data_IF_248059189007
#
_entry.id   IF_248059189007
#
_cell.length_a   1.000
_cell.length_b   1.000
_cell.length_c   1.000
_cell.angle_alpha   90.00
_cell.angle_beta   90.00
_cell.angle_gamma   90.00
#
_symmetry.space_group_name_H-M   'P 1'
#
loop_
_entity.id
_entity.type
_entity.pdbx_description
1 polymer ?
#
# COMPACT_ATOMS: atom_id res chain seq x y z
N UNK A 1 -44.27 -12.07 -21.34
CA UNK A 1 -43.05 -12.69 -21.75
C UNK A 1 -42.08 -12.37 -21.27
N UNK A 2 -41.27 -12.93 -20.27
CA UNK A 2 -40.19 -12.68 -19.61
C UNK A 2 -38.95 -12.73 -19.71
N UNK A 3 -37.98 -11.41 -20.14
CA UNK A 3 -36.51 -11.30 -20.52
C UNK A 3 -36.29 -11.63 -19.21
N UNK A 4 -35.10 -12.83 -18.74
CA UNK A 4 -34.82 -12.65 -17.50
C UNK A 4 -33.11 -12.15 -18.36
N UNK A 5 -33.16 -11.44 -17.73
CA UNK A 5 -32.09 -10.82 -17.94
C UNK A 5 -30.91 -11.49 -16.98
N UNK A 6 -29.92 -12.22 -16.85
CA UNK A 6 -29.19 -12.80 -16.40
C UNK A 6 -27.58 -12.10 -16.42
N UNK A 7 -27.77 -10.61 -15.33
CA UNK A 7 -26.81 -9.90 -15.16
C UNK A 7 -25.71 -10.78 -14.59
N UNK A 8 -24.60 -11.35 -15.61
CA UNK A 8 -23.32 -11.85 -15.11
C UNK A 8 -22.99 -10.88 -14.06
N UNK A 9 -22.75 -11.32 -13.01
CA UNK A 9 -21.59 -11.07 -11.88
C UNK A 9 -20.51 -10.52 -12.66
N UNK A 10 -19.26 -9.43 -12.33
CA UNK A 10 -18.77 -9.01 -12.55
C UNK A 10 -17.35 -9.89 -11.35
N UNK A 11 -16.51 -10.84 -12.31
CA UNK A 11 -15.87 -11.85 -11.27
C UNK A 11 -15.11 -10.56 -11.04
N UNK A 12 -15.00 -10.87 -9.32
CA UNK A 12 -13.77 -9.99 -8.68
C UNK A 12 -12.66 -10.86 -8.94
N UNK A 13 -11.98 -9.80 -9.76
CA UNK A 13 -10.47 -10.59 -10.03
C UNK A 13 -9.46 -10.69 -8.71
N UNK A 14 -9.42 -12.16 -8.54
CA UNK A 14 -8.78 -12.30 -7.40
C UNK A 14 -7.27 -11.45 -6.97
N UNK A 15 -7.39 -10.38 -6.27
CA UNK A 15 -6.67 -9.72 -6.30
C UNK A 15 -5.87 -10.93 -5.41
N UNK A 16 -4.53 -11.13 -5.91
CA UNK A 16 -3.32 -11.81 -5.74
C UNK A 16 -2.72 -11.54 -4.44
N UNK A 17 -3.09 -12.32 -3.00
CA UNK A 17 -2.55 -11.33 -2.22
C UNK A 17 -0.87 -11.16 -2.32
N UNK A 18 -1.03 -10.02 -2.18
CA UNK A 18 0.57 -9.14 -1.75
C UNK A 18 1.28 -9.52 -0.42
N UNK A 19 1.69 -10.57 -0.65
CA UNK A 19 1.98 -11.25 0.40
C UNK A 19 2.69 -10.88 1.59
N UNK A 20 2.64 -9.31 1.71
CA UNK A 20 3.48 -8.75 2.31
C UNK A 20 3.14 -7.18 2.53
N UNK A 21 2.04 -7.17 1.73
CA UNK A 21 1.52 -5.85 1.69
C UNK A 21 -0.16 -5.09 1.70
N UNK A 22 -0.10 -4.90 2.89
CA UNK A 22 -1.68 -4.93 3.21
C UNK A 22 -2.69 -3.41 2.50
N UNK A 23 -3.28 -3.43 2.32
CA UNK A 23 -3.91 -2.12 1.42
C UNK A 23 -4.94 -1.21 2.95
N UNK A 24 -4.21 -0.39 2.98
CA UNK A 24 -4.69 0.73 4.03
C UNK A 24 -5.50 2.22 3.24
N UNK A 25 -6.57 2.62 4.10
CA UNK A 25 -6.74 4.37 3.85
C UNK A 25 -6.61 4.70 5.53
N UNK A 26 -5.20 5.45 4.96
CA UNK A 26 -5.07 6.39 6.12
C UNK A 26 -5.21 7.85 5.33
N UNK A 27 -5.06 9.10 6.39
CA UNK A 27 -4.79 10.47 5.50
C UNK A 27 -3.67 10.33 6.01
N UNK A 28 -2.87 10.68 4.93
CA UNK A 28 -1.50 11.61 5.04
C UNK A 28 -1.82 12.87 4.34
N UNK A 29 -1.00 13.91 4.87
CA UNK A 29 -0.97 15.29 4.84
C UNK A 29 -0.25 15.49 3.15
N UNK A 30 -0.90 16.56 2.29
CA UNK A 30 -0.46 16.83 0.85
C UNK A 30 0.69 17.45 0.76
N UNK A 31 1.14 18.16 1.69
CA UNK A 31 2.76 18.11 1.39
C UNK A 31 3.75 17.08 1.74
N UNK A 32 3.05 16.31 2.58
CA UNK A 32 4.49 14.53 2.47
C UNK A 32 3.81 14.21 1.46
N UNK A 33 3.08 14.13 0.63
CA UNK A 33 2.57 13.13 -0.64
C UNK A 33 3.24 14.26 -2.10
N UNK A 34 3.18 15.40 -2.25
CA UNK A 34 4.19 15.96 -2.59
C UNK A 34 5.31 15.96 -3.14
N UNK A 35 5.95 15.86 -1.50
CA UNK A 35 7.55 15.61 -1.36
C UNK A 35 8.00 14.38 -1.55
N UNK A 36 7.37 13.08 -1.49
CA UNK A 36 7.32 11.94 -2.16
C UNK A 36 7.31 11.38 -3.25
N UNK A 37 6.03 12.04 -3.91
CA UNK A 37 6.12 12.34 -5.56
C UNK A 37 7.34 12.79 -6.14
N UNK A 38 7.91 13.98 -5.76
CA UNK A 38 9.09 14.88 -6.38
C UNK A 38 10.37 13.61 -6.11
N UNK A 39 10.39 13.18 -5.07
CA UNK A 39 11.62 12.09 -4.64
C UNK A 39 11.53 11.35 -5.44
N UNK A 40 10.19 10.59 -5.66
CA UNK A 40 9.91 9.44 -6.80
C UNK A 40 10.25 9.49 -8.29
N UNK A 41 10.05 10.77 -8.64
CA UNK A 41 10.10 11.57 -10.04
C UNK A 41 11.95 11.26 -9.86
N UNK A 42 12.47 11.59 -9.12
CA UNK A 42 13.88 11.58 -9.27
C UNK A 42 14.28 10.23 -8.71
N UNK A 43 13.92 9.66 -7.95
CA UNK A 43 14.74 8.39 -7.84
C UNK A 43 14.52 7.12 -8.57
N UNK A 44 13.26 7.36 -9.05
CA UNK A 44 12.52 5.88 -10.29
C UNK A 44 11.92 5.18 -9.16
N UNK A 45 11.91 5.62 -8.37
CA UNK A 45 11.14 4.48 -7.27
C UNK A 45 9.67 5.06 -7.06
N UNK A 46 8.45 4.51 -6.82
CA UNK A 46 7.33 4.77 -6.62
C UNK A 46 7.09 5.20 -5.33
N UNK A 47 6.30 6.70 -5.41
CA UNK A 47 6.13 7.33 -3.99
C UNK A 47 5.41 6.25 -2.71
N UNK A 48 4.94 5.49 -2.84
CA UNK A 48 4.41 4.38 -2.02
C UNK A 48 5.66 3.35 -1.49
N UNK A 49 6.67 3.09 -1.94
CA UNK A 49 7.47 2.85 -1.80
C UNK A 49 9.06 3.71 -0.53
N UNK A 50 9.01 4.85 -1.03
CA UNK A 50 9.79 5.42 -0.69
C UNK A 50 9.10 6.19 1.27
N UNK A 51 7.84 6.00 0.76
CA UNK A 51 6.87 6.45 2.47
C UNK A 51 7.10 5.30 2.67
N UNK A 52 7.58 3.78 2.52
CA UNK A 52 7.36 2.48 3.54
C UNK A 52 8.70 2.46 3.71
N UNK A 53 9.77 2.91 3.12
CA UNK A 53 11.15 3.42 3.31
C UNK A 53 11.33 4.11 4.22
N UNK A 54 10.72 4.87 4.57
CA UNK A 54 10.70 5.86 5.69
C UNK A 54 10.21 5.60 6.78
N UNK A 55 9.03 4.73 6.70
CA UNK A 55 8.20 3.94 7.87
C UNK A 55 9.17 3.26 8.70
N UNK A 56 9.50 2.31 7.64
CA UNK A 56 10.75 1.25 8.15
C UNK A 56 11.79 1.93 8.88
N UNK A 57 12.28 3.13 8.26
CA UNK A 57 13.90 3.36 9.53
C UNK A 57 13.07 4.02 10.40
N UNK A 58 12.05 4.50 10.62
CA UNK A 58 12.05 4.75 11.93
C UNK A 58 11.30 3.51 12.77
N UNK A 59 10.86 2.87 12.04
CA UNK A 59 10.36 1.43 13.10
C UNK A 59 11.72 0.97 13.40
N UNK A 60 12.88 0.80 12.47
CA UNK A 60 14.41 -0.07 12.88
C UNK A 60 15.02 0.78 13.94
N UNK A 61 14.69 2.23 13.84
CA UNK A 61 15.11 3.37 14.95
C UNK A 61 14.53 3.01 16.39
N UNK A 62 12.99 2.72 15.99
CA UNK A 62 12.01 2.36 17.19
C UNK A 62 12.82 0.86 17.81
N UNK A 63 12.71 0.02 16.90
CA UNK A 63 13.04 -1.30 17.21
C UNK A 63 14.08 -2.32 17.94
N UNK A 64 14.37 -1.20 19.07
CA UNK A 64 15.51 -2.22 19.60
C UNK A 64 14.67 -3.51 20.73
N UNK A 65 14.04 -3.66 20.43
CA UNK A 65 13.43 -4.92 21.20
C UNK A 65 13.16 -6.30 20.13
N UNK A 66 13.98 -7.04 19.93
CA UNK A 66 13.71 -8.47 19.55
C UNK A 66 13.11 -9.30 20.27
N UNK A 67 11.02 -8.85 19.86
CA UNK A 67 10.60 -9.62 20.36
C UNK A 67 10.89 -11.55 20.10
N UNK A 68 10.93 -12.60 21.45
CA UNK A 68 11.56 -13.49 21.10
C UNK A 68 10.20 -14.59 20.05
N UNK A 69 10.52 -15.23 19.07
CA UNK A 69 9.52 -16.39 18.52
C UNK A 69 9.37 -17.43 19.64
N UNK A 70 7.79 -17.18 19.79
CA UNK A 70 7.74 -18.74 20.46
C UNK A 70 7.19 -20.26 18.89
#
# INVERSE_FOLDING_TARGET
MHTESDLSKPAASAARAVKRKTRITIYLDDEVLKQFRSLSEQSGKGYQTLINAALRTRLTGARTEPSPAL
#
